data_IF_270962147223
#
_entry.id   IF_270962147223
#
_cell.length_a   1.000
_cell.length_b   1.000
_cell.length_c   1.000
_cell.angle_alpha   90.00
_cell.angle_beta   90.00
_cell.angle_gamma   90.00
#
_symmetry.space_group_name_H-M   'P 1'
#
loop_
_entity.id
_entity.type
_entity.pdbx_description
1 polymer ?
#
# COMPACT_ATOMS: atom_id res chain seq x y z
N UNK A 1 -20.27 -49.39 12.36
CA UNK A 1 -20.90 -48.78 11.65
C UNK A 1 -20.66 -47.56 11.57
N UNK A 2 -19.76 -46.97 9.82
CA UNK A 2 -19.72 -45.72 9.38
C UNK A 2 -20.13 -44.94 9.13
N UNK A 3 -20.43 -43.56 9.26
CA UNK A 3 -21.69 -42.36 9.42
C UNK A 3 -20.84 -41.80 7.21
N UNK A 4 -22.15 -41.80 6.87
CA UNK A 4 -21.96 -41.36 5.64
C UNK A 4 -21.27 -40.04 5.50
N UNK A 5 -20.75 -39.57 4.57
CA UNK A 5 -20.07 -38.61 3.50
C UNK A 5 -21.14 -37.08 3.59
N UNK A 6 -20.89 -36.91 4.99
CA UNK A 6 -21.32 -34.99 5.06
C UNK A 6 -20.30 -34.20 5.37
N UNK A 7 -18.97 -34.79 4.45
CA UNK A 7 -17.87 -33.57 4.57
C UNK A 7 -17.45 -32.33 3.59
N UNK A 8 -18.30 -32.04 2.95
CA UNK A 8 -18.43 -31.11 2.14
C UNK A 8 -19.02 -29.83 2.70
N UNK A 9 -20.22 -29.22 2.96
CA UNK A 9 -20.71 -28.03 3.31
C UNK A 9 -20.46 -27.87 4.60
N UNK A 10 -19.96 -28.37 5.13
CA UNK A 10 -19.53 -28.15 6.37
C UNK A 10 -18.13 -27.50 6.83
N UNK A 11 -17.05 -28.04 6.28
CA UNK A 11 -15.93 -27.93 5.92
C UNK A 11 -15.57 -26.48 4.68
N UNK A 12 -16.57 -26.59 3.41
CA UNK A 12 -16.51 -25.69 2.61
C UNK A 12 -16.84 -23.83 3.37
N UNK A 13 -18.00 -24.24 4.17
CA UNK A 13 -18.44 -22.98 4.68
C UNK A 13 -17.54 -22.58 5.67
N UNK A 14 -16.79 -23.71 6.49
CA UNK A 14 -16.01 -23.25 7.64
C UNK A 14 -14.61 -22.55 6.99
N UNK A 15 -14.42 -22.77 5.84
CA UNK A 15 -13.15 -22.41 5.13
C UNK A 15 -13.66 -20.60 4.84
N UNK A 16 -14.75 -20.56 4.37
CA UNK A 16 -15.48 -18.98 3.77
C UNK A 16 -15.32 -18.13 5.37
N UNK A 17 -15.97 -18.92 6.09
CA UNK A 17 -15.79 -18.05 7.53
C UNK A 17 -14.51 -17.49 7.85
N UNK A 18 -13.88 -18.61 8.02
CA UNK A 18 -12.13 -18.03 8.06
C UNK A 18 -11.78 -17.28 7.18
N UNK A 19 -12.11 -17.37 5.81
CA UNK A 19 -11.62 -16.23 5.16
C UNK A 19 -12.58 -14.67 5.18
N UNK A 20 -13.57 -14.86 5.57
CA UNK A 20 -14.17 -13.90 6.28
C UNK A 20 -13.60 -13.11 7.52
N UNK A 21 -13.40 -13.79 8.66
CA UNK A 21 -13.01 -13.41 9.83
C UNK A 21 -11.51 -13.13 9.59
N UNK A 22 -10.87 -13.30 8.94
CA UNK A 22 -9.24 -13.15 8.46
C UNK A 22 -9.17 -12.12 7.79
N UNK A 23 -10.32 -10.86 7.23
CA UNK A 23 -10.34 -10.25 6.11
C UNK A 23 -9.56 -10.72 5.05
N UNK A 24 -9.40 -12.30 4.56
CA UNK A 24 -8.41 -12.49 3.66
C UNK A 24 -8.26 -11.85 2.74
N UNK A 25 -7.25 -11.54 1.09
CA UNK A 25 -7.50 -10.84 0.18
C UNK A 25 -7.71 -12.37 -0.80
N UNK A 26 -8.75 -12.47 -1.73
CA UNK A 26 -9.34 -13.45 -2.32
C UNK A 26 -9.15 -12.82 -3.78
N UNK A 27 -8.88 -13.95 -4.84
CA UNK A 27 -9.18 -13.84 -6.32
C UNK A 27 -10.01 -14.57 -6.86
N UNK A 28 -11.00 -13.72 -7.45
CA UNK A 28 -12.38 -14.45 -7.74
C UNK A 28 -12.41 -14.47 -9.12
N UNK A 29 -12.60 -15.49 -9.67
CA UNK A 29 -12.46 -16.49 -10.73
C UNK A 29 -14.05 -16.15 -11.60
N UNK A 30 -14.56 -15.71 -12.13
CA UNK A 30 -15.99 -15.92 -13.27
C UNK A 30 -15.36 -16.33 -14.90
N UNK A 31 -16.67 -16.94 -14.89
CA UNK A 31 -16.56 -17.26 -16.54
C UNK A 31 -16.21 -15.40 -16.90
N UNK A 32 -16.72 -14.73 -16.83
CA UNK A 32 -16.26 -13.56 -17.43
C UNK A 32 -15.15 -12.53 -17.30
N UNK A 33 -14.54 -12.87 -15.80
CA UNK A 33 -13.16 -11.79 -15.51
C UNK A 33 -12.98 -12.49 -14.50
N UNK A 34 -11.59 -12.20 -13.85
CA UNK A 34 -10.83 -12.75 -12.79
C UNK A 34 -11.09 -10.93 -11.79
N UNK A 35 -11.18 -11.36 -11.15
CA UNK A 35 -11.45 -9.95 -9.63
C UNK A 35 -9.95 -10.61 -8.47
N UNK A 36 -9.04 -9.58 -8.47
CA UNK A 36 -8.07 -9.93 -7.26
C UNK A 36 -8.06 -8.67 -6.48
N UNK A 37 -7.76 -9.29 -5.17
CA UNK A 37 -7.46 -8.29 -4.22
C UNK A 37 -9.14 -7.97 -3.06
N UNK A 38 -9.83 -8.79 -3.69
CA UNK A 38 -11.20 -8.69 -3.31
C UNK A 38 -11.31 -9.26 -1.71
N UNK A 39 -11.87 -9.01 -1.11
CA UNK A 39 -12.20 -8.90 0.98
C UNK A 39 -13.58 -9.43 0.87
N UNK A 40 -14.59 -10.53 1.75
CA UNK A 40 -15.68 -10.62 2.00
C UNK A 40 -16.26 -9.67 3.19
N UNK A 41 -17.51 -9.10 2.71
CA UNK A 41 -17.76 -7.90 3.56
C UNK A 41 -19.09 -8.29 3.92
N UNK A 42 -19.33 -9.19 3.76
CA UNK A 42 -20.78 -9.65 4.58
C UNK A 42 -20.91 -11.28 3.86
N UNK A 43 -21.11 -12.17 5.14
CA UNK A 43 -21.54 -13.87 5.27
C UNK A 43 -23.36 -14.00 5.61
N UNK A 44 -23.90 -13.79 5.11
CA UNK A 44 -25.26 -14.03 5.43
C UNK A 44 -25.46 -15.32 4.64
N UNK A 45 -26.23 -16.50 6.10
CA UNK A 45 -26.44 -17.48 5.63
C UNK A 45 -27.97 -17.85 6.03
N UNK A 46 -28.79 -18.43 5.61
CA UNK A 46 -30.50 -18.87 5.70
C UNK A 46 -29.82 -20.15 5.74
N UNK A 47 -30.89 -20.53 6.67
CA UNK A 47 -31.33 -22.54 6.97
C UNK A 47 -32.76 -22.22 7.03
N UNK A 48 -33.75 -22.50 5.87
CA UNK A 48 -35.02 -22.84 6.32
C UNK A 48 -34.97 -24.09 5.63
N UNK A 49 -36.04 -24.64 6.34
CA UNK A 49 -36.60 -26.26 6.17
C UNK A 49 -37.00 -26.72 5.13
N UNK A 50 -37.66 -25.28 3.79
CA UNK A 50 -37.65 -25.81 2.51
C UNK A 50 -36.43 -25.75 1.63
N UNK A 51 -35.39 -25.91 2.01
CA UNK A 51 -34.10 -26.20 1.57
C UNK A 51 -33.76 -27.18 2.51
N UNK A 52 -33.89 -28.38 1.94
CA UNK A 52 -33.45 -30.07 2.52
C UNK A 52 -32.09 -30.40 2.85
N UNK A 53 -31.25 -29.90 1.71
CA UNK A 53 -29.59 -30.33 1.40
C UNK A 53 -29.00 -29.19 0.74
N UNK A 54 -29.07 -28.31 0.76
CA UNK A 54 -28.61 -26.66 0.24
C UNK A 54 -28.75 -25.64 1.14
N UNK A 55 -27.50 -24.61 1.04
CA UNK A 55 -27.48 -23.79 1.96
C UNK A 55 -27.29 -22.49 1.15
N UNK A 56 -27.85 -21.65 1.22
CA UNK A 56 -27.82 -20.59 -0.12
C UNK A 56 -26.91 -19.93 0.99
N UNK A 57 -25.91 -19.26 0.43
CA UNK A 57 -24.86 -18.37 0.75
C UNK A 57 -24.65 -17.11 -0.61
N UNK A 58 -25.35 -16.15 0.01
CA UNK A 58 -25.00 -14.73 -0.32
C UNK A 58 -23.76 -13.51 -0.23
N UNK A 59 -22.58 -13.89 -0.79
CA UNK A 59 -21.81 -13.20 -0.51
C UNK A 59 -21.14 -11.73 -0.93
N UNK A 60 -20.88 -11.00 -0.27
CA UNK A 60 -20.93 -9.46 -0.51
C UNK A 60 -19.15 -9.58 -0.57
N UNK A 61 -18.52 -9.16 -1.25
CA UNK A 61 -17.08 -8.75 -1.99
C UNK A 61 -16.67 -7.71 -2.45
N UNK A 62 -16.06 -6.46 -1.58
CA UNK A 62 -15.39 -5.46 -1.78
C UNK A 62 -13.74 -5.31 -2.40
N UNK A 63 -13.07 -4.63 -3.21
CA UNK A 63 -11.90 -4.34 -3.74
C UNK A 63 -11.16 -3.71 -2.71
N UNK A 64 -10.13 -4.39 -2.25
CA UNK A 64 -9.18 -3.52 -1.83
C UNK A 64 -7.95 -3.13 -2.32
N UNK A 65 -7.84 -1.75 -2.33
CA UNK A 65 -6.85 -0.75 -2.85
C UNK A 65 -5.91 -0.48 -1.36
N UNK A 66 -4.69 -0.65 -2.06
CA UNK A 66 -3.03 -0.29 -1.29
C UNK A 66 -2.69 1.01 -2.07
N UNK A 67 -2.69 2.12 -1.19
CA UNK A 67 -1.88 3.25 -1.95
C UNK A 67 -0.51 3.35 -0.97
N UNK A 68 0.40 3.33 -2.20
CA UNK A 68 1.75 3.19 -1.03
C UNK A 68 2.34 4.95 -1.11
N UNK A 69 2.50 5.32 0.23
CA UNK A 69 2.62 6.67 0.83
C UNK A 69 4.28 6.66 -0.56
N UNK A 70 4.37 7.44 -1.19
CA UNK A 70 5.87 7.62 -2.13
C UNK A 70 6.29 8.71 -1.05
N UNK A 71 7.39 8.81 0.06
CA UNK A 71 7.87 9.61 0.63
C UNK A 71 8.90 10.15 -0.19
N UNK A 72 8.82 11.42 -0.82
CA UNK A 72 9.22 12.39 -1.54
C UNK A 72 10.08 12.62 -0.27
N UNK A 73 11.61 12.86 -1.12
CA UNK A 73 12.60 13.68 -0.12
C UNK A 73 12.71 14.99 -0.57
N UNK A 74 12.23 15.82 0.57
CA UNK A 74 12.28 17.52 0.61
C UNK A 74 13.47 17.78 0.59
N UNK A 75 13.58 18.49 -0.46
CA UNK A 75 14.68 19.43 -0.98
C UNK A 75 14.85 20.21 0.80
N UNK A 76 15.77 20.77 0.77
CA UNK A 76 16.50 21.65 2.44
C UNK A 76 15.55 22.78 2.62
N UNK A 77 15.41 23.12 0.84
CA UNK A 77 15.08 24.74 0.58
C UNK A 77 13.10 24.94 0.93
N UNK A 78 12.48 23.49 0.83
CA UNK A 78 11.11 23.26 1.10
C UNK A 78 11.08 22.69 1.98
N UNK A 79 11.66 22.99 2.82
CA UNK A 79 10.87 22.31 4.37
C UNK A 79 10.56 23.78 4.81
N UNK A 80 9.48 23.17 5.49
CA UNK A 80 8.32 24.13 5.92
C UNK A 80 9.26 25.20 7.29
N UNK A 81 9.65 24.24 7.90
CA UNK A 81 10.78 24.61 9.29
C UNK A 81 12.53 24.55 8.87
N UNK A 82 12.72 25.10 8.77
CA UNK A 82 14.12 25.31 8.71
C UNK A 82 15.00 24.65 9.62
N UNK A 83 14.48 24.51 10.62
CA UNK A 83 15.32 23.73 11.65
C UNK A 83 15.01 21.98 11.50
N UNK A 84 13.44 21.46 10.73
CA UNK A 84 13.66 20.28 10.57
C UNK A 84 14.15 19.39 9.14
N UNK A 85 14.94 20.68 8.62
CA UNK A 85 16.43 19.88 7.29
C UNK A 85 17.23 19.19 7.22
N UNK A 86 17.14 18.07 6.92
CA UNK A 86 18.38 17.19 6.99
C UNK A 86 20.08 17.78 7.16
N UNK A 87 20.87 17.50 8.09
CA UNK A 87 22.02 18.18 8.12
C UNK A 87 23.05 17.20 7.22
N UNK A 88 22.92 16.40 6.75
CA UNK A 88 24.17 15.45 6.61
C UNK A 88 24.94 15.96 5.61
N UNK A 89 24.87 17.45 5.00
CA UNK A 89 25.44 17.97 4.26
C UNK A 89 26.09 19.57 4.20
N UNK A 90 25.68 19.34 5.83
CA UNK A 90 25.86 20.75 6.39
C UNK A 90 27.40 21.24 6.22
N UNK A 91 28.27 20.72 6.34
CA UNK A 91 29.74 20.74 6.17
C UNK A 91 29.87 20.56 4.94
N UNK A 92 29.47 20.67 3.64
CA UNK A 92 29.77 20.82 2.32
C UNK A 92 28.88 21.90 1.65
N UNK A 93 28.19 23.06 3.03
CA UNK A 93 27.69 24.29 2.17
C UNK A 93 28.75 25.47 1.60
N UNK A 94 28.65 25.71 0.44
CA UNK A 94 29.73 26.30 -0.10
C UNK A 94 28.85 27.63 -0.02
N UNK A 95 29.27 28.50 1.01
CA UNK A 95 29.22 29.77 0.96
C UNK A 95 28.99 30.42 -0.22
N UNK A 96 28.13 31.01 -0.32
CA UNK A 96 27.99 32.19 -1.91
C UNK A 96 29.15 33.27 -1.56
N UNK A 97 29.71 33.57 -0.66
CA UNK A 97 30.56 34.78 -0.33
C UNK A 97 31.73 34.01 -0.44
N UNK A 98 32.34 32.52 -0.41
CA UNK A 98 33.46 32.26 -0.80
C UNK A 98 33.82 31.90 -2.61
N UNK A 99 32.54 31.60 -3.05
CA UNK A 99 32.89 31.86 -4.37
C UNK A 99 32.67 32.94 -5.17
N UNK A 100 32.12 34.30 -4.74
CA UNK A 100 32.42 35.57 -4.97
C UNK A 100 33.85 35.86 -5.00
N UNK A 101 34.42 35.45 -3.45
CA UNK A 101 35.74 35.89 -3.31
C UNK A 101 36.85 34.96 -4.11
N UNK A 102 36.04 33.89 -4.77
CA UNK A 102 37.67 33.14 -5.61
C UNK A 102 37.05 33.59 -6.87
N UNK A 103 35.55 34.42 -7.15
CA UNK A 103 35.64 34.76 -8.95
C UNK A 103 36.47 36.10 -8.54
N UNK A 104 36.53 37.22 -7.62
CA UNK A 104 37.10 38.14 -7.78
C UNK A 104 38.42 38.56 -7.21
N UNK A 105 39.14 37.25 -6.89
CA UNK A 105 40.85 37.19 -7.05
C UNK A 105 41.32 36.57 -8.35
N UNK A 106 40.18 35.80 -8.97
CA UNK A 106 40.48 35.55 -10.44
C UNK A 106 40.46 36.74 -11.09
N UNK A 107 39.42 37.26 -11.19
CA UNK A 107 39.58 38.65 -12.11
C UNK A 107 40.66 39.41 -12.06
N UNK A 108 40.78 39.58 -10.88
CA UNK A 108 41.98 41.19 -10.21
C UNK A 108 43.30 40.16 -10.59
N UNK A 109 43.62 39.00 -10.79
CA UNK A 109 44.81 38.87 -11.55
C UNK A 109 44.94 38.71 -12.92
N UNK A 110 43.69 38.97 -13.54
CA UNK A 110 43.93 39.07 -15.18
C UNK A 110 43.89 40.72 -15.39
N UNK A 111 43.80 41.56 -14.41
CA UNK A 111 43.95 42.76 -14.99
C UNK A 111 45.49 43.14 -13.81
N UNK A 112 46.09 42.56 -13.51
CA UNK A 112 47.38 43.07 -13.52
C UNK A 112 48.58 42.51 -13.98
N UNK A 113 48.36 41.27 -14.69
CA UNK A 113 49.26 40.43 -15.75
C UNK A 113 48.64 41.06 -17.47
N UNK A 114 48.23 42.26 -17.20
CA UNK A 114 47.88 42.69 -18.71
C UNK A 114 48.23 43.92 -19.11
#
# INVERSE_FOLDING_TARGET
MSLIFIAGYRDTHARIKAAYEEARLLTIQTKTSTYPNMVITALPHEETTDYWDVILVNLKLEEARFIQPQKGTLSIQDVLNSADASTLNRGSQQSILSTINEVARVVDYFKTYR
#
